data_IF_678062246605
#
_entry.id   IF_678062246605
#
_cell.length_a   1.000
_cell.length_b   1.000
_cell.length_c   1.000
_cell.angle_alpha   90.00
_cell.angle_beta   90.00
_cell.angle_gamma   90.00
#
_symmetry.space_group_name_H-M   'P 1'
#
loop_
_entity.id
_entity.type
_entity.pdbx_description
1 polymer ?
#
# COMPACT_ATOMS: atom_id res chain seq x y z
N UNK A 1 -4.54 11.32 10.41
CA UNK A 1 -4.31 9.94 10.82
C UNK A 1 -5.80 9.66 10.62
N UNK A 2 -5.66 8.09 10.24
CA UNK A 2 -7.24 7.14 10.07
C UNK A 2 -6.90 6.45 11.76
N UNK A 3 -8.32 6.46 12.14
CA UNK A 3 -8.12 5.97 13.77
C UNK A 3 -7.30 4.41 13.59
N UNK A 4 -6.49 3.77 14.50
CA UNK A 4 -6.38 2.68 14.40
C UNK A 4 -7.66 1.99 14.69
N UNK A 5 -7.52 1.30 13.65
CA UNK A 5 -9.07 -0.07 13.53
C UNK A 5 -8.53 -0.89 15.08
N UNK A 6 -9.57 -1.12 15.88
CA UNK A 6 -9.65 -1.75 17.13
C UNK A 6 -8.94 -3.37 17.35
N UNK A 7 -8.02 -3.13 17.74
CA UNK A 7 -7.26 -4.74 18.19
C UNK A 7 -8.31 -5.74 17.87
N UNK A 8 -7.99 -7.12 17.36
CA UNK A 8 -8.64 -7.90 17.27
C UNK A 8 -8.43 -8.78 18.42
N UNK A 9 -9.70 -9.19 18.99
CA UNK A 9 -9.99 -9.66 21.22
C UNK A 9 -10.61 -10.75 20.66
N UNK A 10 -10.07 -12.00 21.28
CA UNK A 10 -10.78 -12.91 21.74
C UNK A 10 -10.68 -13.97 20.77
N UNK A 11 -11.78 -14.76 20.40
CA UNK A 11 -11.74 -16.62 19.56
C UNK A 11 -10.88 -15.44 18.41
N UNK A 12 -11.37 -14.68 17.64
CA UNK A 12 -10.97 -14.29 16.16
C UNK A 12 -9.65 -14.35 16.39
N UNK A 13 -8.78 -13.74 17.00
CA UNK A 13 -7.62 -13.58 17.32
C UNK A 13 -6.83 -15.06 17.33
N UNK A 14 -7.28 -15.57 18.38
CA UNK A 14 -7.13 -16.90 18.40
C UNK A 14 -6.97 -17.92 17.15
N UNK A 15 -8.23 -17.82 16.74
CA UNK A 15 -8.12 -18.33 15.02
C UNK A 15 -7.26 -18.05 13.89
N UNK A 16 -6.99 -16.47 14.13
CA UNK A 16 -5.95 -16.16 13.11
C UNK A 16 -4.34 -16.50 13.57
N UNK A 17 -4.07 -16.33 14.81
CA UNK A 17 -3.01 -17.15 15.31
C UNK A 17 -2.61 -18.16 14.81
N UNK A 18 -3.56 -19.39 15.20
CA UNK A 18 -3.65 -20.66 14.81
C UNK A 18 -3.45 -21.22 13.17
N UNK A 19 -4.21 -20.21 12.56
CA UNK A 19 -3.66 -20.46 11.43
C UNK A 19 -2.63 -19.85 10.46
N UNK A 20 -1.88 -19.17 11.07
CA UNK A 20 -0.54 -18.72 11.11
C UNK A 20 0.04 -19.48 10.75
N UNK A 21 0.11 -20.48 12.45
CA UNK A 21 1.20 -21.15 13.32
C UNK A 21 0.70 -22.20 11.85
N UNK A 22 -0.14 -23.00 11.70
CA UNK A 22 -0.49 -23.94 10.90
C UNK A 22 0.56 -23.87 9.07
N UNK A 23 1.08 -22.69 8.83
CA UNK A 23 2.14 -22.79 7.57
C UNK A 23 0.59 -22.66 6.46
N UNK A 24 1.81 -22.63 5.33
CA UNK A 24 1.07 -22.51 3.87
C UNK A 24 0.19 -21.10 3.71
N UNK A 25 0.25 -20.09 4.20
CA UNK A 25 0.02 -18.73 4.16
C UNK A 25 -0.07 -18.09 3.33
N UNK A 26 -1.26 -17.51 2.70
CA UNK A 26 -0.64 -16.81 1.43
C UNK A 26 -1.28 -15.48 1.57
N UNK A 27 -0.60 -13.93 1.56
CA UNK A 27 -0.82 -13.07 2.17
C UNK A 27 -1.21 -12.18 1.00
N UNK A 28 -2.49 -11.59 0.62
CA UNK A 28 -2.95 -10.38 0.04
C UNK A 28 -2.40 -9.03 0.43
N UNK A 29 -1.61 -8.26 -0.38
CA UNK A 29 -1.31 -6.76 0.27
C UNK A 29 -2.07 -5.67 -0.56
N UNK A 30 -2.37 -5.14 -0.08
CA UNK A 30 -2.81 -3.73 -0.62
C UNK A 30 -1.94 -2.62 -0.27
N UNK A 31 -1.79 -1.15 -0.94
CA UNK A 31 -1.31 0.12 -0.77
C UNK A 31 -1.15 0.40 1.02
N UNK A 32 -2.56 0.05 1.01
CA UNK A 32 -2.43 0.14 2.67
C UNK A 32 -1.60 -0.48 3.79
N UNK A 33 -0.88 -1.67 3.37
CA UNK A 33 0.10 -1.76 4.04
C UNK A 33 0.95 -0.63 4.45
N UNK A 34 1.60 0.28 3.08
CA UNK A 34 3.07 0.83 3.21
C UNK A 34 2.33 2.48 3.76
N UNK A 35 0.65 2.59 4.34
CA UNK A 35 0.82 3.97 4.91
C UNK A 35 1.76 4.54 6.02
N UNK A 36 2.14 3.22 6.62
CA UNK A 36 3.08 3.82 8.38
C UNK A 36 4.50 3.99 7.65
N UNK A 37 4.32 3.39 6.42
CA UNK A 37 5.35 4.05 5.53
C UNK A 37 5.97 5.37 5.08
N UNK A 38 5.02 5.85 4.66
CA UNK A 38 4.54 7.29 4.56
C UNK A 38 4.13 7.22 2.94
N UNK A 39 3.80 6.27 2.67
CA UNK A 39 3.05 6.21 1.14
C UNK A 39 1.89 5.72 1.16
N UNK A 40 1.30 7.32 0.82
CA UNK A 40 -0.62 6.92 0.73
C UNK A 40 -0.93 6.24 0.20
N UNK A 41 -2.53 5.53 0.23
CA UNK A 41 -3.06 4.65 -0.28
C UNK A 41 -3.42 5.47 -1.54
N UNK A 42 -4.96 4.34 -1.76
CA UNK A 42 -5.60 5.40 -2.84
C UNK A 42 -7.11 5.53 -2.43
N UNK A 43 -7.58 5.26 -1.08
CA UNK A 43 -8.94 5.15 -1.02
C UNK A 43 -9.30 6.02 0.40
N UNK A 44 -8.20 5.63 1.45
CA UNK A 44 -8.33 5.97 3.04
C UNK A 44 -8.07 7.58 2.89
N UNK A 45 -8.30 8.13 4.57
CA UNK A 45 -8.47 9.64 4.18
C UNK A 45 -7.26 10.19 3.89
N UNK A 46 -6.25 9.35 3.69
CA UNK A 46 -4.96 10.08 3.37
C UNK A 46 -4.50 9.60 2.03
N UNK A 47 -5.66 9.08 0.92
CA UNK A 47 -5.86 8.32 -0.03
C UNK A 47 -5.53 9.68 -1.43
N UNK A 48 -4.94 9.39 -2.09
CA UNK A 48 -4.10 10.02 -3.22
C UNK A 48 -5.83 10.14 -4.35
N UNK A 49 -6.47 9.38 -4.50
CA UNK A 49 -7.51 9.51 -5.47
C UNK A 49 -8.35 10.64 -5.20
N UNK A 50 -8.50 11.46 -3.84
CA UNK A 50 -9.25 12.45 -3.15
C UNK A 50 -8.36 13.48 -4.13
N UNK A 51 -7.34 14.00 -4.75
CA UNK A 51 -6.35 14.80 -5.04
C UNK A 51 -6.37 14.78 -6.97
N UNK A 52 -6.44 13.40 -7.15
CA UNK A 52 -5.84 13.02 -8.69
C UNK A 52 -6.31 12.31 -9.57
N UNK A 53 -7.21 12.42 -10.41
CA UNK A 53 -7.13 11.05 -11.59
C UNK A 53 -6.09 10.16 -11.69
N UNK A 54 -5.95 8.83 -11.46
CA UNK A 54 -5.10 8.30 -12.18
C UNK A 54 -4.90 7.89 -13.76
N UNK A 55 -3.74 8.48 -14.69
CA UNK A 55 -3.85 7.82 -15.93
C UNK A 55 -3.90 6.93 -16.61
N UNK A 56 -5.10 6.72 -16.95
CA UNK A 56 -5.12 5.12 -17.51
C UNK A 56 -4.20 4.65 -18.82
N UNK A 57 -3.95 3.64 -18.97
CA UNK A 57 -3.06 2.88 -19.82
C UNK A 57 -3.59 3.57 -21.47
N UNK A 58 -4.56 3.60 -22.26
CA UNK A 58 -5.01 4.22 -23.37
C UNK A 58 -4.70 5.67 -23.26
N UNK A 59 -4.65 6.59 -22.22
CA UNK A 59 -3.79 7.70 -22.39
C UNK A 59 -2.28 8.08 -22.37
N UNK A 60 -1.61 7.07 -21.43
CA UNK A 60 -0.15 6.86 -21.74
C UNK A 60 0.26 6.31 -22.92
N UNK A 61 -0.41 5.59 -23.67
CA UNK A 61 0.16 4.73 -24.42
C UNK A 61 -0.42 5.60 -25.97
N UNK A 62 -1.51 6.51 -25.95
CA UNK A 62 -2.02 7.20 -27.32
C UNK A 62 -1.17 8.87 -27.24
N UNK A 63 -0.74 9.15 -26.15
CA UNK A 63 0.40 10.32 -26.64
C UNK A 63 1.68 10.42 -26.36
N UNK A 64 2.52 11.37 -27.01
CA UNK A 64 4.30 10.90 -26.18
C UNK A 64 4.14 12.37 -25.24
N UNK A 65 2.78 13.44 -25.35
CA UNK A 65 2.86 14.39 -24.41
C UNK A 65 2.66 13.61 -23.09
N UNK A 66 1.50 12.88 -22.98
CA UNK A 66 0.98 11.56 -22.16
C UNK A 66 2.18 11.17 -20.99
N UNK A 67 2.75 10.94 -21.92
CA UNK A 67 4.06 9.69 -21.17
C UNK A 67 4.88 10.89 -20.63
N UNK A 68 5.58 12.31 -21.40
CA UNK A 68 6.08 13.14 -20.49
C UNK A 68 5.46 13.75 -19.27
N UNK A 69 4.12 13.75 -19.62
CA UNK A 69 3.96 14.52 -17.88
C UNK A 69 3.47 13.19 -17.33
N UNK A 70 3.40 11.95 -17.18
CA UNK A 70 3.50 10.84 -16.75
C UNK A 70 4.97 10.80 -15.93
N UNK A 71 5.90 10.79 -16.59
CA UNK A 71 7.34 10.63 -16.61
C UNK A 71 7.65 12.14 -15.23
N UNK A 72 7.08 13.14 -15.84
CA UNK A 72 7.75 14.28 -15.13
C UNK A 72 7.20 14.28 -13.64
N UNK A 73 5.67 13.78 -13.56
CA UNK A 73 5.15 13.42 -12.30
C UNK A 73 5.61 12.10 -11.59
N UNK A 74 5.88 11.33 -12.00
CA UNK A 74 7.07 10.15 -11.33
C UNK A 74 7.72 10.33 -10.63
N UNK A 75 8.73 11.34 -11.08
CA UNK A 75 10.08 12.14 -11.06
C UNK A 75 9.59 12.68 -9.94
N UNK A 76 9.06 13.60 -9.82
CA UNK A 76 8.57 14.32 -8.53
C UNK A 76 8.34 13.91 -6.81
N UNK A 77 8.02 12.06 -7.32
CA UNK A 77 6.96 11.53 -6.64
C UNK A 77 8.23 10.59 -5.51
N UNK A 78 9.16 10.02 -6.84
CA UNK A 78 10.33 9.06 -6.62
C UNK A 78 11.32 8.88 -5.52
N UNK A 79 11.64 10.26 -4.71
CA UNK A 79 12.12 10.75 -3.74
C UNK A 79 11.49 10.02 -2.50
N UNK A 80 10.41 10.46 -2.42
CA UNK A 80 9.49 9.65 -1.35
C UNK A 80 9.60 8.10 -1.45
N UNK A 81 9.78 7.70 -2.30
CA UNK A 81 9.39 6.20 -2.53
C UNK A 81 10.68 5.55 -2.24
N UNK A 82 12.00 6.30 -2.44
CA UNK A 82 13.18 5.71 -2.85
C UNK A 82 13.36 5.60 -1.12
N UNK A 83 12.80 6.82 -0.09
CA UNK A 83 13.23 7.05 1.13
C UNK A 83 12.42 6.27 2.32
N UNK A 84 11.46 5.46 1.59
CA UNK A 84 10.31 4.50 2.39
C UNK A 84 10.58 3.63 2.75
N UNK A 85 10.71 2.74 3.98
CA UNK A 85 11.07 1.77 4.67
C UNK A 85 10.41 0.72 4.96
N UNK A 86 10.42 -0.64 5.26
CA UNK A 86 9.04 -1.60 5.09
C UNK A 86 9.02 -1.04 7.22
N UNK A 87 7.76 -1.31 7.08
CA UNK A 87 6.73 -0.74 8.52
C UNK A 87 7.15 -2.25 9.03
N UNK A 88 6.12 -2.01 10.56
CA UNK A 88 5.97 -3.47 11.18
C UNK A 88 5.15 -4.24 10.33
N UNK A 89 4.32 -4.00 9.90
CA UNK A 89 3.23 -4.82 8.92
C UNK A 89 3.70 -6.05 8.06
N UNK A 90 4.88 -5.28 6.94
CA UNK A 90 5.87 -6.06 5.99
C UNK A 90 7.00 -6.65 6.92
N UNK A 91 7.83 -6.25 7.91
CA UNK A 91 8.21 -7.45 8.71
C UNK A 91 7.87 -8.48 9.32
N UNK A 92 6.28 -8.25 9.80
CA UNK A 92 5.60 -9.04 10.29
C UNK A 92 5.49 -10.25 9.13
N UNK A 93 4.84 -10.03 8.24
CA UNK A 93 4.78 -10.91 6.54
C UNK A 93 6.09 -11.49 6.20
N UNK A 94 7.43 -10.60 6.13
CA UNK A 94 8.26 -11.58 5.56
C UNK A 94 9.12 -12.72 7.19
N UNK A 95 8.48 -12.74 8.22
CA UNK A 95 8.86 -13.64 9.29
C UNK A 95 7.75 -14.83 9.29
N UNK A 96 6.87 -14.52 8.41
CA UNK A 96 5.76 -15.89 8.12
C UNK A 96 6.27 -16.74 7.18
N UNK A 97 7.52 -16.25 6.01
CA UNK A 97 7.84 -17.00 4.66
C UNK A 97 8.77 -17.89 5.69
#
# INVERSE_FOLDING_TARGET
MSPPSAPLRGRAFEAVSRLLEAGRVLVLSGAGISTESGIPDYRGPTGSRRRHTPMTYQEFTGSEESRRRYWARSHLGWEAITAARPNAGHRAVARLA
#
